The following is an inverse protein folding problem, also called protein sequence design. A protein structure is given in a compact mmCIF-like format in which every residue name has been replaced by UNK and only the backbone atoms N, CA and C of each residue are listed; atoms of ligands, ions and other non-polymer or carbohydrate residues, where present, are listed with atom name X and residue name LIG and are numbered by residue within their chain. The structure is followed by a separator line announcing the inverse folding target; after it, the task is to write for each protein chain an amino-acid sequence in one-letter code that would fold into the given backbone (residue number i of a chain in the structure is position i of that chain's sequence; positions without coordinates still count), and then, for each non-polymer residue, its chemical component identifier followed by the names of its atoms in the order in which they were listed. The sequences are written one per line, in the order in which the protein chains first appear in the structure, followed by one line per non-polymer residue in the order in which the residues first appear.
data_IF_160504748068
#
_entry.id   IF_160504748068
#
_cell.length_a   1.000
_cell.length_b   1.000
_cell.length_c   1.000
_cell.angle_alpha   90.00
_cell.angle_beta   90.00
_cell.angle_gamma   90.00
#
_symmetry.space_group_name_H-M   'P 1'
#
loop_
_entity.id
_entity.type
_entity.pdbx_description
1 polymer ?
#
# COMPACT_ATOMS: atom_id res chain seq x y z
N UNK A 1 -10.79 -1.37 11.15
CA UNK A 1 -10.78 -0.28 11.11
C UNK A 1 -9.60 0.09 10.27
N UNK A 2 -9.93 1.06 9.16
CA UNK A 2 -9.07 1.38 8.29
C UNK A 2 -8.62 2.53 8.39
N UNK A 3 -6.97 3.10 8.26
CA UNK A 3 -6.71 4.78 9.00
C UNK A 3 -5.91 4.87 7.63
N UNK A 4 -6.99 5.41 7.15
CA UNK A 4 -6.24 6.90 6.18
C UNK A 4 -5.64 7.96 7.03
N UNK A 5 -3.88 7.55 6.11
CA UNK A 5 -3.15 8.73 6.62
C UNK A 5 -2.44 9.86 5.58
N UNK A 6 -3.40 11.02 5.69
CA UNK A 6 -2.74 11.96 4.57
C UNK A 6 -1.13 12.06 4.30
N UNK A 7 -0.77 11.70 3.49
CA UNK A 7 0.68 12.21 2.98
C UNK A 7 0.76 13.11 1.56
N UNK A 8 0.96 14.17 1.95
CA UNK A 8 0.55 15.41 1.18
C UNK A 8 -0.80 15.55 0.55
N UNK A 9 -0.44 16.84 0.42
CA UNK A 9 -2.34 17.59 0.49
C UNK A 9 -2.92 17.12 -0.80
N UNK A 10 -2.60 16.11 -1.59
CA UNK A 10 -3.02 15.83 -2.90
C UNK A 10 -3.16 14.05 -3.06
N UNK A 11 -2.78 13.61 -1.83
CA UNK A 11 -2.44 12.13 -1.88
C UNK A 11 -3.19 11.78 -0.89
N UNK A 12 -4.17 10.16 -1.07
CA UNK A 12 -4.40 9.44 0.15
C UNK A 12 -4.10 7.83 0.01
N UNK A 13 -3.42 7.87 1.46
CA UNK A 13 -2.90 6.89 1.76
C UNK A 13 -3.96 5.70 2.64
N UNK A 14 -3.44 3.98 1.96
CA UNK A 14 -4.69 3.34 2.68
C UNK A 14 -3.35 1.90 2.74
N UNK A 15 -3.34 1.60 4.57
CA UNK A 15 -2.51 0.21 4.17
C UNK A 15 -3.60 -1.01 3.97
N UNK A 16 -3.59 -2.02 3.36
CA UNK A 16 -4.40 -3.45 3.07
C UNK A 16 -3.37 -4.57 3.88
N UNK A 17 -3.86 -4.84 5.60
CA UNK A 17 -3.41 -5.75 6.30
C UNK A 17 -3.50 -6.81 6.11
N UNK A 18 -4.27 -7.12 5.13
CA UNK A 18 -4.70 -8.85 5.02
C UNK A 18 -4.11 -8.86 3.49
N UNK A 19 -3.63 -8.17 2.82
CA UNK A 19 -3.07 -8.49 1.59
C UNK A 19 -1.92 -8.77 1.87
N UNK A 20 -1.44 -10.54 1.39
CA UNK A 20 -0.09 -10.69 1.67
C UNK A 20 0.43 -10.03 0.75
N UNK A 21 2.06 -9.58 0.67
CA UNK A 21 3.03 -8.78 -0.06
C UNK A 21 4.08 -9.53 -0.14
N UNK A 22 4.98 -10.12 -0.63
CA UNK A 22 6.79 -9.99 -0.91
C UNK A 22 6.76 -8.61 -1.56
N UNK A 23 7.69 -8.26 -0.68
CA UNK A 23 8.90 -6.83 -0.86
C UNK A 23 10.19 -7.56 -1.51
N UNK A 24 10.38 -6.96 -2.60
CA UNK A 24 11.74 -7.27 -3.23
C UNK A 24 12.39 -5.98 -3.99
N UNK A 25 13.24 -5.36 -3.00
CA UNK A 25 14.09 -4.32 -3.54
C UNK A 25 13.15 -3.16 -3.70
N UNK A 26 12.02 -2.95 -3.02
CA UNK A 26 11.34 -1.32 -3.26
C UNK A 26 10.29 -1.80 -4.11
N UNK A 27 10.15 -3.22 -5.09
CA UNK A 27 8.82 -3.42 -5.72
C UNK A 27 8.17 -4.17 -5.20
N UNK A 28 6.47 -3.94 -5.37
CA UNK A 28 5.83 -4.24 -5.01
C UNK A 28 5.01 -5.72 -5.58
N UNK A 29 4.59 -7.00 -4.92
CA UNK A 29 4.05 -7.65 -5.90
C UNK A 29 2.77 -7.88 -6.76
N UNK A 30 2.33 -8.56 -7.77
CA UNK A 30 1.22 -8.50 -8.21
C UNK A 30 -0.05 -8.57 -7.32
N UNK A 31 -0.05 -9.20 -6.22
CA UNK A 31 -1.39 -9.72 -5.32
C UNK A 31 -1.94 -8.07 -4.67
N UNK A 32 -0.48 -7.05 -4.42
CA UNK A 32 -0.79 -6.01 -3.66
C UNK A 32 -1.01 -4.94 -4.74
N UNK A 33 -0.36 -4.64 -5.92
CA UNK A 33 -0.74 -4.23 -7.01
C UNK A 33 -2.46 -4.37 -7.43
N UNK A 34 -2.98 -5.31 -7.60
CA UNK A 34 -4.53 -5.67 -8.34
C UNK A 34 -5.32 -5.52 -6.89
N UNK A 35 -4.69 -5.42 -5.70
CA UNK A 35 -5.42 -5.03 -4.69
C UNK A 35 -5.96 -3.79 -4.92
N UNK A 36 -4.80 -2.81 -4.38
CA UNK A 36 -5.07 -1.64 -4.74
C UNK A 36 -6.37 -1.22 -6.08
N UNK A 37 -5.34 -1.63 -7.02
CA UNK A 37 -6.40 -1.20 -8.15
C UNK A 37 -8.01 -1.79 -8.29
N UNK A 38 -8.35 -2.48 -7.55
CA UNK A 38 -10.00 -3.07 -7.39
C UNK A 38 -10.44 -2.24 -6.22
N UNK A 39 -9.55 -1.57 -5.34
CA UNK A 39 -10.02 -0.55 -4.62
C UNK A 39 -10.41 0.90 -4.94
N UNK A 40 -9.29 1.31 -5.61
CA UNK A 40 -9.08 2.98 -6.41
C UNK A 40 -9.00 2.89 -7.94
N UNK A 41 -9.28 2.27 -8.29
CA UNK A 41 -9.01 2.20 -10.02
C UNK A 41 -7.68 2.22 -10.47
N UNK A 42 -7.30 2.59 -11.43
CA UNK A 42 -6.14 2.41 -12.77
C UNK A 42 -4.92 2.97 -12.00
N UNK A 43 -5.70 4.77 -11.45
CA UNK A 43 -4.66 5.45 -11.52
C UNK A 43 -4.01 5.73 -9.80
N UNK A 44 -4.00 4.45 -8.85
CA UNK A 44 -3.48 3.81 -8.03
C UNK A 44 -2.29 3.43 -7.68
N UNK A 45 -1.36 3.71 -7.00
CA UNK A 45 -0.20 3.49 -7.05
C UNK A 45 -0.29 2.02 -5.70
N UNK A 46 0.68 1.03 -5.82
CA UNK A 46 0.83 0.30 -4.99
C UNK A 46 2.46 0.23 -4.65
N UNK A 47 2.55 0.02 -3.43
CA UNK A 47 3.62 0.21 -2.45
C UNK A 47 4.23 -0.98 -1.62
N UNK A 48 4.99 -1.68 -1.13
CA UNK A 48 5.10 -2.16 -0.23
C UNK A 48 5.98 -1.29 1.17
N UNK A 49 5.88 -1.42 1.96
CA UNK A 49 6.34 -0.98 3.38
C UNK A 49 6.42 -1.67 4.43
N UNK A 50 7.51 -1.74 5.61
CA UNK A 50 7.45 -2.22 6.78
C UNK A 50 7.58 -0.79 7.84
N UNK A 51 6.51 -0.26 8.73
CA UNK A 51 6.49 0.72 9.36
C UNK A 51 7.23 -0.42 10.54
N UNK A 52 7.56 -1.01 11.32
CA UNK A 52 8.44 -0.94 12.42
C UNK A 52 9.48 -1.80 11.73
N UNK A 53 10.60 -1.24 11.96
CA UNK A 53 12.45 -1.87 11.89
C UNK A 53 12.26 -3.23 12.45
N UNK A 54 11.60 -3.21 13.74
CA UNK A 54 12.18 -4.71 14.82
C UNK A 54 11.05 -5.86 14.49
N UNK A 55 9.96 -5.38 13.67
CA UNK A 55 9.17 -6.39 12.93
C UNK A 55 9.59 -6.92 11.64
N UNK A 56 9.80 -7.62 10.80
CA UNK A 56 10.09 -7.93 10.15
C UNK A 56 9.08 -8.45 8.85
N UNK A 57 7.41 -7.59 8.88
CA UNK A 57 6.44 -7.30 8.15
C UNK A 57 6.09 -6.23 7.43
N UNK A 58 6.25 -6.94 6.17
CA UNK A 58 5.79 -5.85 5.22
C UNK A 58 4.06 -6.30 4.85
N UNK A 59 3.76 -4.73 4.45
CA UNK A 59 2.33 -4.29 4.64
C UNK A 59 2.07 -3.87 2.94
N UNK A 60 1.13 -4.07 2.42
CA UNK A 60 0.53 -3.37 0.98
C UNK A 60 0.08 -2.08 1.58
N UNK A 61 0.45 -1.06 0.87
CA UNK A 61 0.09 0.11 0.76
C UNK A 61 -0.10 0.99 -1.02
N UNK A 62 -1.60 1.78 -0.70
CA UNK A 62 -2.46 1.94 -1.60
C UNK A 62 -1.78 3.82 -1.32
N UNK A 63 -1.65 4.23 -2.54
CA UNK A 63 -1.87 5.92 -2.84
C UNK A 63 -2.24 6.34 -3.69
N UNK A 64 -3.08 6.90 -4.05
CA UNK A 64 -4.44 7.58 -4.99
C UNK A 64 -4.32 9.04 -5.01
N UNK A 65 -4.28 10.09 -6.11
CA UNK A 65 -5.08 11.56 -5.82
C UNK A 65 -6.64 11.41 -5.08
N UNK A 66 -6.03 12.31 -3.93
CA UNK A 66 -7.98 12.71 -3.43
C UNK A 66 -7.22 13.74 -2.84
#
# INVERSE_FOLDING_TARGET
MIKVSRVDAKSCLEGLPWVQVICNKGEVDQPCWLACQQRHGLTVKAYCDNPDPDFPRYFCYCTWPC
#
